data_IF_955273478006
#
_entry.id   IF_955273478006
#
_cell.length_a   1.000
_cell.length_b   1.000
_cell.length_c   1.000
_cell.angle_alpha   90.00
_cell.angle_beta   90.00
_cell.angle_gamma   90.00
#
_symmetry.space_group_name_H-M   'P 1'
#
loop_
_entity.id
_entity.type
_entity.pdbx_description
1 polymer ?
#
# COMPACT_ATOMS: atom_id res chain seq x y z
N UNK A 1 21.89 11.38 -0.17
CA UNK A 1 20.12 11.45 -1.03
C UNK A 1 19.14 12.19 0.04
N UNK A 2 18.69 11.80 1.24
CA UNK A 2 18.16 12.59 2.38
C UNK A 2 17.98 14.05 2.18
N UNK A 3 16.57 14.09 2.26
CA UNK A 3 16.08 15.56 1.82
C UNK A 3 15.92 15.61 0.41
N UNK A 4 16.57 14.82 -0.37
CA UNK A 4 16.22 14.83 -2.19
C UNK A 4 14.53 15.09 -1.81
N UNK A 5 13.85 15.58 -3.04
CA UNK A 5 12.59 15.55 -3.85
C UNK A 5 13.11 14.86 -4.56
N UNK A 6 11.74 13.34 -4.73
CA UNK A 6 11.92 12.39 -5.72
C UNK A 6 10.38 12.56 -6.32
N UNK A 7 9.95 11.79 -7.49
CA UNK A 7 8.96 11.66 -7.81
C UNK A 7 8.43 10.39 -7.93
N UNK A 8 7.74 9.71 -7.46
CA UNK A 8 7.15 8.42 -7.35
C UNK A 8 6.12 7.92 -8.39
N UNK A 9 6.44 6.70 -8.72
CA UNK A 9 5.45 6.29 -9.89
C UNK A 9 5.12 5.07 -9.59
N UNK A 10 4.11 5.21 -9.50
CA UNK A 10 3.25 3.52 -8.78
C UNK A 10 1.37 3.37 -9.25
N UNK A 11 1.46 1.94 -9.58
CA UNK A 11 0.76 1.69 -9.97
C UNK A 11 -0.48 1.09 -8.66
N UNK A 12 -1.64 1.70 -8.69
CA UNK A 12 -2.50 1.28 -7.75
C UNK A 12 -4.13 1.20 -7.74
N UNK A 13 -4.89 0.36 -7.71
CA UNK A 13 -6.49 0.41 -7.64
C UNK A 13 -6.66 0.82 -8.78
N UNK A 14 -6.18 0.25 -10.00
CA UNK A 14 -6.37 0.35 -10.95
C UNK A 14 -6.40 1.56 -11.54
N UNK A 15 -5.13 2.35 -11.02
CA UNK A 15 -4.71 3.47 -11.34
C UNK A 15 -2.84 3.71 -11.41
N UNK A 16 -2.37 4.83 -12.38
CA UNK A 16 -1.29 5.21 -12.35
C UNK A 16 -1.22 6.68 -11.62
N UNK A 17 -0.24 6.67 -10.33
CA UNK A 17 -0.08 7.31 -10.02
C UNK A 17 1.30 8.07 -10.04
N UNK A 18 1.65 9.65 -9.82
CA UNK A 18 2.62 10.09 -9.48
C UNK A 18 2.60 11.31 -8.56
N UNK A 19 3.58 10.85 -7.23
CA UNK A 19 3.90 11.45 -6.40
C UNK A 19 4.86 12.15 -5.86
N UNK A 20 4.93 13.60 -5.88
CA UNK A 20 6.34 14.13 -5.06
C UNK A 20 6.75 13.49 -3.63
N UNK A 21 7.70 12.73 -3.10
CA UNK A 21 8.13 12.76 -1.88
C UNK A 21 9.70 12.82 -1.55
N UNK A 22 9.98 12.95 -0.77
CA UNK A 22 11.11 13.44 0.04
C UNK A 22 11.71 11.99 0.74
N UNK A 23 13.15 11.86 0.49
CA UNK A 23 13.90 10.76 1.33
C UNK A 23 14.46 11.41 2.36
N UNK A 24 13.90 10.07 3.17
CA UNK A 24 13.97 10.31 4.48
C UNK A 24 15.97 9.61 4.89
N UNK A 25 15.82 8.43 3.97
CA UNK A 25 16.61 7.68 4.79
C UNK A 25 17.50 6.86 3.36
N UNK A 26 18.48 6.50 3.44
CA UNK A 26 19.03 5.44 1.99
C UNK A 26 20.13 4.36 3.06
N UNK A 27 19.50 3.41 2.64
CA UNK A 27 20.26 2.15 3.51
C UNK A 27 20.61 0.91 2.26
N UNK A 28 21.59 -0.16 2.55
CA UNK A 28 21.91 -0.73 1.19
C UNK A 28 20.89 -1.54 1.24
N UNK A 29 19.85 -1.96 1.62
CA UNK A 29 18.65 -2.25 1.41
C UNK A 29 17.26 -1.99 0.92
N UNK A 30 18.10 -0.43 1.09
CA UNK A 30 16.18 0.04 0.14
C UNK A 30 16.95 1.58 0.52
N UNK A 31 15.67 2.77 0.08
CA UNK A 31 15.23 4.36 0.07
C UNK A 31 13.89 4.44 1.17
N UNK A 32 13.93 5.28 2.22
CA UNK A 32 12.32 5.27 2.65
C UNK A 32 12.27 6.61 2.18
N UNK A 33 11.03 7.01 1.64
CA UNK A 33 10.46 7.86 0.95
C UNK A 33 9.45 8.39 1.73
N UNK A 34 8.94 9.53 1.94
CA UNK A 34 7.84 10.21 2.49
C UNK A 34 6.76 10.62 1.67
N UNK A 35 5.75 10.77 1.49
CA UNK A 35 4.69 12.07 0.63
C UNK A 35 5.32 12.92 0.90
N UNK A 36 5.33 14.48 0.34
CA UNK A 36 5.30 15.31 0.81
C UNK A 36 4.17 16.47 1.02
N UNK A 37 3.00 16.03 0.13
CA UNK A 37 1.68 15.86 0.96
C UNK A 37 1.03 14.82 1.46
N UNK A 38 -0.50 15.28 2.53
CA UNK A 38 -1.07 14.04 2.33
C UNK A 38 -1.34 13.35 1.24
N UNK A 39 -1.94 12.36 1.13
CA UNK A 39 -2.28 11.82 0.02
C UNK A 39 -3.95 10.79 0.23
N UNK A 40 -4.99 11.91 0.67
CA UNK A 40 -5.70 11.37 0.98
C UNK A 40 -6.85 10.37 0.18
N UNK A 41 -6.69 10.62 -0.75
CA UNK A 41 -7.34 9.36 -1.66
C UNK A 41 -7.04 8.18 -1.87
N UNK A 42 -5.42 7.98 -1.72
CA UNK A 42 -5.02 7.17 -1.89
C UNK A 42 -4.56 6.32 -0.74
N UNK A 43 -4.80 7.03 0.65
CA UNK A 43 -4.68 7.04 1.95
C UNK A 43 -6.31 6.01 1.81
N UNK A 44 -7.44 6.07 1.54
CA UNK A 44 -8.85 5.52 1.85
C UNK A 44 -8.26 4.58 1.02
N UNK A 45 -8.04 4.51 -0.41
CA UNK A 45 -8.06 3.17 -1.10
C UNK A 45 -7.18 2.41 -0.42
N UNK A 46 -6.15 2.67 0.19
CA UNK A 46 -5.39 1.56 1.00
C UNK A 46 -6.13 0.80 2.31
N UNK A 47 -6.69 1.86 3.00
CA UNK A 47 -7.32 1.29 4.14
C UNK A 47 -9.00 0.24 3.48
N UNK A 48 -9.25 0.95 2.54
CA UNK A 48 -10.25 0.51 1.89
C UNK A 48 -10.08 -1.44 1.34
N UNK A 49 -9.17 -1.47 0.39
CA UNK A 49 -8.34 -2.80 0.20
C UNK A 49 -7.79 -3.56 1.03
N UNK A 50 -6.97 -3.02 2.41
CA UNK A 50 -6.72 -4.14 3.50
C UNK A 50 -8.01 -4.21 4.49
N UNK A 51 -9.02 -3.89 4.21
CA UNK A 51 -10.59 -3.49 5.23
C UNK A 51 -11.17 -5.02 4.40
N UNK A 52 -10.83 -4.91 2.89
CA UNK A 52 -11.12 -5.83 1.91
C UNK A 52 -10.39 -7.12 1.57
N UNK A 53 -9.00 -7.69 1.98
CA UNK A 53 -8.65 -8.15 2.64
C UNK A 53 -8.71 -9.13 3.94
N UNK A 54 -8.87 -8.25 4.57
CA UNK A 54 -8.66 -9.08 5.90
C UNK A 54 -10.76 -9.22 6.15
N UNK A 55 -11.36 -9.00 5.31
CA UNK A 55 -12.51 -9.52 5.32
C UNK A 55 -12.76 -11.25 4.36
N UNK A 56 -11.95 -11.17 3.32
CA UNK A 56 -12.03 -11.95 2.37
C UNK A 56 -11.17 -13.42 3.24
N UNK A 57 -10.38 -12.45 4.23
CA UNK A 57 -9.15 -13.66 4.97
C UNK A 57 -10.18 -14.27 6.12
N UNK A 58 -11.26 -13.59 6.89
CA UNK A 58 -11.98 -13.88 7.66
C UNK A 58 -12.80 -15.28 7.30
N UNK A 59 -13.34 -14.57 5.94
CA UNK A 59 -14.49 -15.72 5.21
C UNK A 59 -13.69 -17.31 5.29
N UNK A 60 -12.67 -17.01 4.00
CA UNK A 60 -11.94 -18.12 4.19
C UNK A 60 -11.71 -18.89 5.54
N UNK A 61 -11.44 -18.20 6.45
CA UNK A 61 -11.58 -18.92 7.96
C UNK A 61 -12.65 -19.43 8.30
N UNK A 62 -13.90 -19.32 7.99
CA UNK A 62 -15.05 -19.62 8.11
C UNK A 62 -15.91 -20.58 7.70
N UNK A 63 -15.02 -20.70 6.09
CA UNK A 63 -16.00 -21.63 4.84
C UNK A 63 -15.34 -22.88 5.69
N UNK A 64 -16.64 -24.17 5.81
CA UNK A 64 -16.56 -25.27 6.48
C UNK A 64 -15.93 -26.06 5.30
N UNK A 65 -14.66 -26.76 6.23
CA UNK A 65 -14.26 -27.80 5.76
C UNK A 65 -14.74 -28.63 5.06
N UNK A 66 -15.41 -28.72 3.91
CA UNK A 66 -16.05 -30.22 2.97
C UNK A 66 -15.37 -31.41 3.43
N UNK A 67 -16.49 -32.14 4.84
CA UNK A 67 -15.36 -33.65 5.62
C UNK A 67 -16.33 -34.24 4.43
N UNK A 68 -16.10 -35.09 3.48
CA UNK A 68 -16.11 -35.72 3.00
C UNK A 68 -16.41 -36.99 3.67
N UNK A 69 -16.91 -38.19 3.68
CA UNK A 69 -16.70 -39.33 4.20
C UNK A 69 -15.71 -40.41 3.68
#
# INVERSE_FOLDING_TARGET
>A
LTGALVELELFFAGRQWSIMGVVTHTQQDGVGVMFWKPQAELYELVIAEASDLRRVAAVALTAPVDVHP
#
